data_IF_637844190120
#
_entry.id   IF_637844190120
#
_cell.length_a   1.000
_cell.length_b   1.000
_cell.length_c   1.000
_cell.angle_alpha   90.00
_cell.angle_beta   90.00
_cell.angle_gamma   90.00
#
_symmetry.space_group_name_H-M   'P 1'
#
loop_
_entity.id
_entity.type
_entity.pdbx_description
1 polymer ?
#
# COMPACT_ATOMS: atom_id res chain seq x y z
N UNK A 1 -7.42 17.34 -4.49
CA UNK A 1 -7.42 17.14 -5.75
C UNK A 1 -8.51 15.96 -6.15
N UNK A 2 -8.91 16.12 -7.27
CA UNK A 2 -9.84 15.08 -7.58
C UNK A 2 -9.65 14.28 -8.93
N UNK A 3 -10.13 13.40 -8.69
CA UNK A 3 -9.16 11.84 -9.41
C UNK A 3 -10.22 11.00 -9.76
N UNK A 4 -10.14 10.76 -11.66
CA UNK A 4 -11.32 9.85 -11.55
C UNK A 4 -10.31 8.19 -11.79
N UNK A 5 -9.94 7.34 -11.41
CA UNK A 5 -8.75 6.25 -11.11
C UNK A 5 -9.90 5.21 -12.10
N UNK A 6 -9.51 4.35 -12.92
CA UNK A 6 -9.65 2.77 -13.01
C UNK A 6 -8.86 2.24 -12.84
N UNK A 7 -9.34 1.19 -12.64
CA UNK A 7 -8.03 -0.35 -12.88
C UNK A 7 -8.93 -1.28 -13.18
N UNK A 8 -7.60 -2.24 -13.99
CA UNK A 8 -8.26 -3.53 -14.81
C UNK A 8 -7.21 -4.60 -13.85
N UNK A 9 -7.73 -5.47 -13.42
CA UNK A 9 -6.32 -6.77 -13.31
C UNK A 9 -7.36 -7.46 -14.31
N UNK A 10 -6.63 -8.60 -15.23
CA UNK A 10 -7.04 -9.99 -15.44
C UNK A 10 -6.05 -11.00 -15.07
N UNK A 11 -7.03 -11.91 -15.19
CA UNK A 11 -6.03 -13.69 -15.14
C UNK A 11 -6.56 -14.20 -16.04
N UNK A 12 -5.84 -14.56 -17.13
CA UNK A 12 -6.10 -16.10 -17.60
C UNK A 12 -5.68 -17.44 -17.37
N UNK A 13 -5.84 -18.15 -17.39
CA UNK A 13 -5.89 -19.63 -16.32
C UNK A 13 -5.39 -20.61 -18.16
N UNK A 14 -4.30 -21.56 -18.08
CA UNK A 14 -4.48 -22.30 -18.67
C UNK A 14 -4.89 -23.29 -18.69
N UNK A 15 -5.62 -23.88 -18.13
CA UNK A 15 -6.96 -24.64 -17.71
C UNK A 15 -8.18 -23.82 -17.44
N UNK A 16 -9.57 -24.54 -16.98
CA UNK A 16 -10.48 -23.60 -16.64
C UNK A 16 -10.19 -24.15 -15.24
N UNK A 17 -10.82 -23.35 -14.48
CA UNK A 17 -10.83 -23.03 -12.98
C UNK A 17 -12.09 -23.60 -12.27
N UNK A 18 -12.02 -24.14 -11.38
CA UNK A 18 -13.26 -24.31 -10.79
C UNK A 18 -13.50 -24.34 -9.25
N UNK A 19 -14.75 -23.90 -8.78
CA UNK A 19 -14.90 -23.73 -7.25
C UNK A 19 -13.97 -22.51 -6.59
N UNK A 20 -13.40 -22.03 -7.35
CA UNK A 20 -12.77 -20.58 -6.84
C UNK A 20 -13.60 -19.32 -6.08
N UNK A 21 -12.49 -18.99 -4.98
CA UNK A 21 -12.95 -18.25 -3.93
C UNK A 21 -11.92 -16.80 -4.07
N UNK A 22 -12.50 -15.77 -3.56
CA UNK A 22 -12.03 -14.46 -3.99
C UNK A 22 -11.54 -13.61 -3.02
N UNK A 23 -11.00 -12.58 -2.56
CA UNK A 23 -11.15 -11.28 -1.88
C UNK A 23 -10.26 -10.87 -2.58
N UNK A 24 -11.06 -9.64 -2.66
CA UNK A 24 -10.64 -8.54 -3.72
C UNK A 24 -10.35 -7.10 -2.85
N UNK A 25 -8.87 -6.37 -3.37
CA UNK A 25 -9.42 -5.13 -2.03
C UNK A 25 -8.64 -4.25 -2.92
N UNK A 26 -9.42 -3.79 -3.94
CA UNK A 26 -9.01 -2.37 -4.98
C UNK A 26 -9.99 -1.62 -4.67
N UNK A 27 -10.95 -1.55 -3.81
CA UNK A 27 -11.37 -0.35 -3.44
C UNK A 27 -11.31 1.01 -2.81
N UNK A 28 -11.03 1.87 -3.13
CA UNK A 28 -10.60 2.86 -1.98
C UNK A 28 -11.53 3.04 -0.65
N UNK A 29 -11.17 3.76 0.13
CA UNK A 29 -11.99 3.63 1.64
C UNK A 29 -11.85 5.41 1.57
N UNK A 30 -12.95 5.82 2.38
CA UNK A 30 -13.35 7.20 3.49
C UNK A 30 -12.42 7.10 3.84
N UNK A 31 -11.34 8.09 3.83
CA UNK A 31 -10.67 8.57 5.19
C UNK A 31 -10.55 9.97 5.63
N UNK A 32 -10.86 10.48 7.11
CA UNK A 32 -11.20 12.14 7.62
C UNK A 32 -10.19 12.59 7.44
N UNK A 33 -10.28 13.54 6.96
CA UNK A 33 -9.13 14.70 6.70
C UNK A 33 -8.22 14.70 5.58
N UNK A 34 -8.46 13.15 4.74
CA UNK A 34 -7.39 12.51 3.76
C UNK A 34 -7.71 12.56 2.73
N UNK A 35 -9.01 11.76 2.40
CA UNK A 35 -9.39 11.43 0.84
C UNK A 35 -11.09 11.08 1.54
N UNK A 36 -11.98 11.37 0.62
CA UNK A 36 -13.34 11.07 0.34
C UNK A 36 -13.85 10.47 -0.44
N UNK A 37 -13.87 9.56 -1.11
CA UNK A 37 -15.08 8.42 -2.16
C UNK A 37 -16.29 9.46 -2.58
N UNK A 38 -17.16 9.36 -4.02
CA UNK A 38 -17.64 10.21 -4.32
C UNK A 38 -18.28 9.20 -4.88
N UNK A 39 -17.94 8.40 -5.81
CA UNK A 39 -18.27 7.51 -6.30
C UNK A 39 -17.32 6.08 -6.87
N UNK A 40 -17.78 5.05 -6.36
CA UNK A 40 -17.08 3.80 -6.78
C UNK A 40 -17.61 2.25 -7.33
N UNK A 41 -17.53 1.66 -8.15
CA UNK A 41 -17.66 0.81 -8.91
C UNK A 41 -16.61 -0.53 -9.01
N UNK A 42 -17.19 -1.69 -8.75
CA UNK A 42 -16.40 -2.79 -9.13
C UNK A 42 -17.10 -3.81 -9.69
N UNK A 43 -16.65 -4.72 -10.93
CA UNK A 43 -17.57 -5.40 -11.77
C UNK A 43 -16.56 -6.64 -12.32
N UNK A 44 -17.04 -7.39 -12.46
CA UNK A 44 -16.11 -8.99 -13.11
C UNK A 44 -16.61 -9.55 -14.27
N UNK A 45 -15.86 -9.92 -14.89
CA UNK A 45 -16.29 -11.09 -15.72
C UNK A 45 -15.01 -12.36 -15.53
N UNK A 46 -15.46 -13.61 -15.16
CA UNK A 46 -17.42 -13.82 -15.18
C UNK A 46 -18.05 -13.15 -14.27
N UNK A 47 -18.93 -13.06 -14.11
CA UNK A 47 -20.03 -12.55 -13.02
C UNK A 47 -20.08 -13.54 -11.96
N UNK A 48 -19.82 -13.37 -10.66
CA UNK A 48 -19.08 -14.23 -9.65
C UNK A 48 -20.92 -15.02 -9.50
N UNK A 49 -20.94 -16.50 -8.92
CA UNK A 49 -22.21 -16.86 -8.28
C UNK A 49 -22.25 -16.63 -6.77
N UNK A 50 -21.55 -16.17 -5.88
CA UNK A 50 -21.98 -15.42 -5.06
C UNK A 50 -20.60 -14.11 -4.97
N UNK A 51 -21.53 -12.55 -3.92
CA UNK A 51 -20.77 -11.72 -3.74
C UNK A 51 -21.53 -11.32 -2.52
N UNK A 52 -20.22 -10.78 -1.67
CA UNK A 52 -20.20 -10.14 -0.35
C UNK A 52 -19.19 -9.30 0.01
N UNK A 53 -20.03 -7.90 -0.05
CA UNK A 53 -19.03 -6.52 0.47
C UNK A 53 -18.81 -6.34 2.12
N UNK A 54 -17.39 -6.33 3.04
CA UNK A 54 -17.50 -5.90 4.27
C UNK A 54 -15.96 -5.11 4.14
N UNK A 55 -16.08 -4.28 5.62
CA UNK A 55 -14.79 -4.14 5.95
C UNK A 55 -13.98 -4.99 6.83
N UNK A 56 -12.56 -5.21 6.14
CA UNK A 56 -11.73 -5.98 7.11
C UNK A 56 -11.59 -5.58 8.57
N UNK A 57 -10.34 -6.37 9.38
CA UNK A 57 -9.92 -5.66 11.10
C UNK A 57 -9.64 -4.16 10.68
N UNK A 58 -8.93 -3.86 9.16
CA UNK A 58 -8.19 -2.73 9.18
C UNK A 58 -9.05 -2.22 9.28
N UNK A 59 -10.21 -2.02 8.50
CA UNK A 59 -11.07 -1.59 7.33
C UNK A 59 -10.81 -0.67 6.60
N UNK A 60 -10.17 -2.41 5.40
CA UNK A 60 -10.18 -1.76 4.27
C UNK A 60 -11.20 -2.33 3.59
N UNK A 61 -11.74 -1.83 2.49
CA UNK A 61 -13.38 -2.52 1.69
C UNK A 61 -12.02 -4.17 1.34
N UNK A 62 -13.50 -4.84 1.54
CA UNK A 62 -12.83 -5.94 0.59
C UNK A 62 -14.55 -6.54 0.05
N UNK A 63 -14.38 -7.06 -1.12
CA UNK A 63 -15.30 -7.98 -1.96
C UNK A 63 -14.87 -9.10 -2.14
N UNK A 64 -15.34 -10.22 -1.32
CA UNK A 64 -15.49 -11.67 -1.28
C UNK A 64 -16.27 -12.34 -2.66
N UNK A 65 -15.64 -13.17 -3.21
CA UNK A 65 -16.51 -13.65 -4.72
C UNK A 65 -16.07 -14.98 -4.85
N UNK A 66 -17.06 -15.48 -4.84
CA UNK A 66 -16.88 -16.94 -5.22
C UNK A 66 -17.79 -17.17 -6.92
N UNK A 67 -17.18 -18.23 -7.53
CA UNK A 67 -17.40 -19.22 -8.82
C UNK A 67 -18.14 -20.43 -8.57
N UNK A 68 -19.18 -20.83 -8.93
CA UNK A 68 -19.51 -22.34 -8.64
C UNK A 68 -18.91 -23.21 -10.21
N UNK A 69 -19.29 -22.34 -11.31
CA UNK A 69 -19.17 -22.70 -12.44
C UNK A 69 -17.27 -22.63 -12.90
N UNK A 70 -17.18 -23.30 -13.91
CA UNK A 70 -15.59 -23.24 -14.36
C UNK A 70 -15.36 -22.46 -14.97
N UNK A 71 -14.30 -21.56 -15.22
CA UNK A 71 -14.13 -20.20 -16.20
C UNK A 71 -12.96 -20.65 -16.08
N UNK A 72 -12.45 -19.68 -17.34
CA UNK A 72 -11.53 -19.82 -18.16
C UNK A 72 -9.86 -18.72 -17.71
N UNK A 73 -10.79 -17.46 -17.12
CA UNK A 73 -10.14 -16.13 -16.63
C UNK A 73 -10.87 -15.74 -15.19
N UNK A 74 -10.01 -14.92 -15.14
CA UNK A 74 -11.16 -13.39 -14.53
C UNK A 74 -10.43 -12.00 -14.86
N UNK A 75 -11.54 -11.55 -14.90
CA UNK A 75 -11.61 -10.01 -15.55
C UNK A 75 -12.02 -9.04 -13.87
N UNK A 76 -11.28 -8.29 -13.95
CA UNK A 76 -11.87 -7.63 -12.32
C UNK A 76 -11.63 -6.12 -12.98
N UNK A 77 -12.56 -5.37 -12.80
CA UNK A 77 -12.83 -3.89 -13.32
C UNK A 77 -13.37 -3.02 -12.19
N UNK A 78 -12.55 -1.87 -11.41
CA UNK A 78 -12.95 -0.82 -10.80
C UNK A 78 -12.82 0.80 -11.42
N UNK A 79 -13.53 1.20 -11.20
CA UNK A 79 -13.60 2.51 -11.59
C UNK A 79 -14.30 3.22 -10.11
N UNK A 80 -13.68 4.41 -9.49
CA UNK A 80 -13.68 5.50 -8.48
C UNK A 80 -13.56 6.82 -9.21
N UNK A 81 -14.35 7.78 -8.29
CA UNK A 81 -13.89 9.40 -8.26
C UNK A 81 -13.78 9.81 -6.80
N UNK A 82 -12.82 9.55 -6.26
CA UNK A 82 -11.95 10.19 -5.13
C UNK A 82 -11.58 11.56 -4.98
N UNK A 83 -11.94 12.38 -4.22
CA UNK A 83 -11.84 13.69 -3.68
C UNK A 83 -10.16 13.06 -2.61
N UNK A 84 -9.03 13.70 -2.64
CA UNK A 84 -7.67 13.70 -1.86
C UNK A 84 -7.51 15.43 -1.71
N UNK A 85 -7.62 15.30 -0.14
CA UNK A 85 -7.11 16.56 0.42
C UNK A 85 -5.83 15.93 1.94
N UNK A 86 -4.96 15.95 1.43
CA UNK A 86 -4.26 15.96 2.36
C UNK A 86 -3.31 16.70 3.41
N UNK A 87 -3.00 17.15 4.65
CA UNK A 87 -2.85 18.03 5.35
C UNK A 87 -1.54 18.31 4.93
N UNK A 88 -1.09 19.55 4.45
CA UNK A 88 0.39 19.91 4.63
C UNK A 88 1.20 19.41 5.85
N UNK A 89 2.37 18.85 5.84
CA UNK A 89 3.01 19.14 6.75
C UNK A 89 3.25 20.06 7.67
N UNK A 90 2.78 20.18 9.09
CA UNK A 90 3.45 21.19 10.12
C UNK A 90 4.23 21.22 10.74
N UNK A 91 4.46 21.85 12.01
CA UNK A 91 5.49 21.49 12.68
C UNK A 91 5.71 19.99 13.14
N UNK A 92 7.05 19.99 13.37
CA UNK A 92 6.99 18.62 14.25
C UNK A 92 7.11 18.65 15.26
N UNK A 93 6.39 17.86 16.10
CA UNK A 93 6.12 17.83 17.28
C UNK A 93 5.77 16.04 17.73
N UNK A 94 6.78 15.50 16.91
CA UNK A 94 6.77 14.06 17.37
C UNK A 94 8.13 13.52 18.44
N UNK A 95 7.47 13.09 18.99
CA UNK A 95 8.89 12.71 20.43
C UNK A 95 10.03 12.04 19.69
N UNK A 96 10.95 11.80 20.56
CA UNK A 96 12.12 11.14 20.25
C UNK A 96 11.89 9.33 20.85
N UNK A 97 12.76 8.76 20.61
CA UNK A 97 12.60 7.27 20.35
C UNK A 97 12.12 6.75 22.22
N UNK A 98 12.59 7.53 22.73
CA UNK A 98 12.55 7.45 24.64
C UNK A 98 11.06 7.54 24.72
N UNK A 99 10.84 8.87 24.35
CA UNK A 99 9.26 9.12 24.60
C UNK A 99 8.50 8.63 23.65
N UNK A 100 8.56 7.83 22.50
CA UNK A 100 7.72 7.18 21.97
C UNK A 100 7.59 5.82 21.88
N UNK A 101 8.12 5.70 23.27
CA UNK A 101 8.09 4.08 23.94
C UNK A 101 7.10 4.03 25.17
N UNK A 102 7.62 5.51 25.68
CA UNK A 102 6.84 5.49 26.76
C UNK A 102 5.03 6.20 26.65
N UNK A 103 5.14 6.81 25.26
CA UNK A 103 3.93 6.86 25.04
C UNK A 103 2.89 5.31 24.06
N UNK A 104 3.46 4.85 23.43
CA UNK A 104 3.35 3.67 23.16
C UNK A 104 2.54 2.24 24.54
N UNK A 105 3.64 2.65 25.23
CA UNK A 105 3.22 1.54 26.78
C UNK A 105 2.16 2.47 27.60
N UNK A 106 1.63 3.56 27.17
CA UNK A 106 0.04 4.27 27.96
C UNK A 106 -1.13 4.10 26.75
N UNK A 107 -0.96 3.48 25.75
CA UNK A 107 -2.04 3.32 24.88
C UNK A 107 -2.67 2.13 25.01
N UNK A 108 -3.71 2.00 25.53
CA UNK A 108 -4.84 0.94 25.57
C UNK A 108 -5.84 0.89 24.79
N UNK A 109 -5.65 0.84 24.18
CA UNK A 109 -6.76 0.17 22.46
C UNK A 109 -6.44 -1.01 21.68
N UNK A 110 -7.41 -1.77 21.48
CA UNK A 110 -7.45 -2.75 20.69
C UNK A 110 -7.86 -2.57 19.23
N UNK A 111 -8.35 -1.40 18.61
CA UNK A 111 -8.80 -0.65 17.65
C UNK A 111 -8.26 -0.95 16.63
N UNK A 112 -8.65 -1.32 15.87
CA UNK A 112 -7.44 -1.54 13.93
C UNK A 112 -6.42 -0.43 13.78
N UNK A 113 -6.52 0.79 14.08
CA UNK A 113 -5.26 1.80 13.87
C UNK A 113 -4.61 1.97 15.39
N UNK A 114 -4.46 1.09 16.26
CA UNK A 114 -3.57 0.98 17.17
C UNK A 114 -2.55 0.71 17.17
N UNK A 115 -1.27 1.66 17.30
CA UNK A 115 0.22 1.18 16.96
C UNK A 115 0.73 -0.03 17.20
N UNK A 116 0.22 -0.92 18.23
CA UNK A 116 0.44 -2.39 18.58
C UNK A 116 0.83 -3.59 17.47
N UNK A 117 -0.38 -3.04 16.66
CA UNK A 117 -0.58 -4.28 15.31
C UNK A 117 0.71 -3.84 14.30
N UNK A 118 1.61 -3.00 14.94
CA UNK A 118 2.24 -2.43 13.81
C UNK A 118 3.56 -2.54 14.26
N UNK A 119 3.82 -3.18 15.42
CA UNK A 119 5.23 -3.02 16.15
C UNK A 119 6.00 -4.99 15.62
N UNK A 120 5.09 -5.48 15.66
CA UNK A 120 5.40 -6.74 15.56
C UNK A 120 6.15 -7.72 14.13
N UNK A 121 7.32 -8.41 14.06
CA UNK A 121 7.49 -9.00 13.02
C UNK A 121 5.93 -9.37 11.81
N UNK A 122 6.34 -9.11 10.42
CA UNK A 122 5.29 -9.72 9.68
C UNK A 122 5.90 -11.13 8.66
N UNK A 123 4.70 -11.39 7.43
CA UNK A 123 5.77 -12.47 6.66
C UNK A 123 6.80 -11.36 5.81
N UNK A 124 6.34 -10.40 5.10
CA UNK A 124 6.71 -9.56 4.27
C UNK A 124 8.28 -8.92 4.87
N UNK A 125 7.81 -8.35 6.10
CA UNK A 125 8.48 -7.27 6.69
C UNK A 125 8.98 -7.92 8.38
N UNK A 126 9.64 -8.59 8.22
CA UNK A 126 10.61 -9.26 9.23
C UNK A 126 11.64 -8.50 9.65
N UNK A 127 11.72 -8.48 11.44
CA UNK A 127 12.81 -8.10 12.10
C UNK A 127 13.91 -8.58 11.60
N UNK A 128 15.32 -7.64 11.02
CA UNK A 128 16.37 -7.88 10.73
C UNK A 128 17.57 -6.97 11.20
N UNK A 129 18.71 -7.48 11.70
CA UNK A 129 19.68 -6.96 12.43
C UNK A 129 20.49 -6.00 11.30
N UNK A 130 20.51 -6.66 10.50
CA UNK A 130 21.13 -5.50 9.18
C UNK A 130 20.09 -4.19 8.94
N UNK A 131 19.19 -4.30 8.72
CA UNK A 131 17.75 -3.45 8.06
C UNK A 131 17.72 -3.11 9.89
N UNK A 132 17.71 -2.72 10.72
CA UNK A 132 18.06 -2.31 11.71
C UNK A 132 18.96 -1.25 12.14
N UNK A 133 20.23 -1.86 11.97
CA UNK A 133 21.05 -1.17 12.08
C UNK A 133 21.41 -0.13 11.14
N UNK A 134 20.90 -0.25 9.86
CA UNK A 134 20.89 0.60 8.48
C UNK A 134 19.93 1.77 9.37
N UNK A 135 18.65 1.63 9.46
CA UNK A 135 17.34 2.40 10.17
C UNK A 135 17.85 3.23 11.42
N UNK A 136 18.77 2.77 11.79
CA UNK A 136 19.48 3.24 13.52
C UNK A 136 20.73 4.71 12.70
N UNK A 137 20.79 4.36 11.81
CA UNK A 137 21.80 5.38 11.33
C UNK A 137 21.53 6.56 10.86
N UNK A 138 19.72 6.89 10.65
CA UNK A 138 18.82 7.69 10.38
C UNK A 138 19.03 8.94 11.81
N UNK A 139 19.40 10.19 11.44
CA UNK A 139 19.69 11.20 11.85
C UNK A 139 17.83 11.77 12.05
N UNK A 140 17.46 12.62 13.14
CA UNK A 140 16.44 12.96 13.07
C UNK A 140 16.07 13.60 14.44
N UNK A 141 16.09 13.59 15.58
CA UNK A 141 15.88 14.02 17.02
C UNK A 141 14.80 13.82 17.00
N UNK A 142 14.00 13.59 16.41
CA UNK A 142 12.22 12.98 16.34
C UNK A 142 11.89 12.09 15.33
N UNK A 143 11.00 11.24 16.10
CA UNK A 143 10.20 9.79 15.23
C UNK A 143 10.24 10.04 13.99
N UNK A 144 9.39 11.86 13.76
CA UNK A 144 9.26 11.89 11.75
C UNK A 144 10.23 12.23 11.33
N UNK A 145 11.28 12.89 11.98
CA UNK A 145 12.97 13.39 11.85
C UNK A 145 13.09 12.28 10.45
N UNK A 146 13.41 10.68 11.92
CA UNK A 146 14.29 9.82 11.92
C UNK A 146 13.76 9.01 10.37
N UNK A 147 12.29 8.84 10.48
CA UNK A 147 11.54 8.49 9.24
C UNK A 147 11.55 9.06 8.13
N UNK A 148 11.02 10.69 7.74
CA UNK A 148 11.68 11.20 6.54
C UNK A 148 13.47 10.48 6.34
N UNK A 149 14.02 10.74 7.16
CA UNK A 149 15.44 10.67 6.79
C UNK A 149 15.75 9.30 6.24
N UNK A 150 15.07 8.15 6.85
CA UNK A 150 15.42 6.86 6.86
C UNK A 150 14.64 6.84 4.89
N UNK A 151 13.55 7.08 5.25
CA UNK A 151 12.56 7.37 3.57
C UNK A 151 13.63 7.52 2.42
N UNK A 152 14.30 8.95 2.36
CA UNK A 152 15.33 9.50 1.87
C UNK A 152 16.27 8.52 1.75
N UNK A 153 17.11 8.13 2.76
CA UNK A 153 18.11 6.68 2.31
C UNK A 153 17.78 5.71 1.89
N UNK A 154 16.59 5.51 1.54
CA UNK A 154 16.26 4.47 0.91
C UNK A 154 15.98 4.60 -0.84
N UNK A 155 15.14 5.51 -0.73
CA UNK A 155 15.56 6.28 -2.18
C UNK A 155 16.61 6.62 -2.73
N UNK A 156 17.88 6.96 -2.52
CA UNK A 156 19.05 7.10 -2.83
C UNK A 156 19.61 5.82 -2.84
N UNK A 157 20.09 4.94 -1.99
CA UNK A 157 20.92 4.01 -1.60
C UNK A 157 20.12 2.53 -2.45
N UNK A 158 18.87 2.78 -2.69
CA UNK A 158 18.53 1.52 -3.78
C UNK A 158 17.98 1.94 -4.87
N UNK A 159 18.06 0.76 -6.17
CA UNK A 159 17.14 1.18 -7.81
C UNK A 159 16.28 0.72 -7.91
N UNK A 160 15.46 1.28 -8.17
CA UNK A 160 14.04 0.42 -8.97
C UNK A 160 14.18 0.22 -10.30
N UNK A 161 13.85 -1.60 -9.92
CA UNK A 161 13.38 -2.81 -10.57
C UNK A 161 12.65 -3.15 -10.84
N UNK A 162 12.36 -3.36 -12.05
CA UNK A 162 10.82 -4.74 -11.54
C UNK A 162 11.36 -5.95 -12.07
N UNK A 163 12.68 -6.00 -11.94
CA UNK A 163 12.87 -7.69 -12.40
C UNK A 163 13.72 -8.24 -11.55
N UNK A 164 13.87 -7.29 -10.39
CA UNK A 164 15.06 -7.77 -9.39
C UNK A 164 14.01 -8.84 -8.33
N UNK A 165 12.85 -8.52 -8.20
CA UNK A 165 11.97 -9.15 -7.13
C UNK A 165 11.00 -9.44 -7.37
N UNK A 166 10.36 -10.57 -6.68
CA UNK A 166 8.74 -10.96 -6.68
C UNK A 166 7.55 -11.18 -5.67
N UNK A 167 6.75 -10.78 -6.02
CA UNK A 167 5.62 -10.63 -4.71
C UNK A 167 6.10 -11.08 -3.47
N UNK A 168 6.86 -12.68 -3.61
CA UNK A 168 7.11 -13.16 -2.63
C UNK A 168 8.70 -13.07 -1.98
N UNK A 169 9.33 -12.16 -2.73
CA UNK A 169 10.81 -11.27 -1.86
C UNK A 169 10.11 -10.79 -0.51
N UNK A 170 11.09 -11.48 0.47
CA UNK A 170 11.09 -10.94 1.48
C UNK A 170 12.14 -9.35 1.87
N UNK A 171 11.92 -8.36 2.98
CA UNK A 171 12.38 -7.11 2.84
C UNK A 171 14.41 -7.73 3.15
N UNK A 172 14.47 -9.07 4.06
CA UNK A 172 16.17 -9.27 3.97
C UNK A 172 16.67 -9.35 2.62
N UNK A 173 15.86 -10.03 1.74
CA UNK A 173 15.95 -10.65 0.69
C UNK A 173 16.60 -9.29 -0.08
N UNK A 174 15.32 -8.33 -0.43
CA UNK A 174 15.93 -6.86 -1.24
C UNK A 174 16.44 -6.00 -0.94
N UNK A 175 16.54 -5.50 0.88
CA UNK A 175 17.46 -5.41 1.39
C UNK A 175 19.27 -5.91 0.76
N UNK A 176 19.60 -7.00 0.75
CA UNK A 176 20.96 -7.72 0.11
C UNK A 176 20.97 -7.09 -1.44
N UNK A 177 19.97 -7.33 -2.10
CA UNK A 177 20.18 -6.75 -3.38
C UNK A 177 20.33 -5.51 -3.37
N UNK A 178 19.32 -4.45 -2.79
CA UNK A 178 19.94 -2.84 -2.59
C UNK A 178 18.99 -2.72 -4.46
N UNK A 179 17.95 -3.41 -4.89
CA UNK A 179 17.25 -3.58 -5.94
C UNK A 179 15.97 -4.11 -5.70
N UNK A 180 14.96 -3.69 -6.14
CA UNK A 180 13.39 -3.91 -6.21
C UNK A 180 12.41 -2.86 -6.36
N UNK A 181 11.16 -3.19 -6.02
CA UNK A 181 9.89 -2.10 -6.52
C UNK A 181 9.40 -1.96 -5.24
N UNK A 182 8.59 -0.78 -5.38
CA UNK A 182 7.81 -0.16 -4.45
C UNK A 182 7.51 -0.93 -3.29
N UNK A 183 7.05 -2.11 -3.43
CA UNK A 183 6.68 -3.10 -2.69
C UNK A 183 7.74 -3.13 -1.30
N UNK A 184 9.16 -3.54 -2.29
CA UNK A 184 10.43 -3.91 -1.57
C UNK A 184 10.93 -2.87 -0.83
N UNK A 185 10.61 -1.58 -1.19
CA UNK A 185 11.02 -0.36 -0.31
C UNK A 185 10.56 -0.20 0.65
N UNK A 186 9.38 -0.43 0.86
CA UNK A 186 7.94 -0.07 1.79
C UNK A 186 8.27 -1.30 3.02
N UNK A 187 8.79 -2.14 2.23
CA UNK A 187 8.87 -3.66 3.10
C UNK A 187 9.91 -3.56 3.90
N UNK A 188 11.17 -2.97 3.86
CA UNK A 188 12.53 -2.65 3.95
C UNK A 188 12.14 -1.47 5.28
N UNK A 189 11.69 -0.16 4.63
CA UNK A 189 11.31 0.73 5.60
C UNK A 189 10.72 0.77 6.65
N UNK A 190 9.89 -0.37 6.52
CA UNK A 190 8.92 -0.96 7.89
C UNK A 190 9.80 -1.65 8.74
N UNK A 191 10.65 -2.63 8.40
CA UNK A 191 11.12 -3.65 9.34
C UNK A 191 12.50 -2.63 9.61
N UNK A 192 13.04 -1.90 9.09
CA UNK A 192 13.59 -1.46 10.02
C UNK A 192 13.23 0.03 10.69
N UNK A 193 12.56 0.30 10.30
CA UNK A 193 11.21 1.04 12.01
C UNK A 193 11.08 0.20 12.98
N UNK A 194 10.35 -0.80 12.45
CA UNK A 194 10.08 -2.00 13.71
C UNK A 194 11.13 -2.31 14.47
N UNK A 195 12.46 -2.64 14.21
CA UNK A 195 13.65 -2.82 14.34
C UNK A 195 13.91 -1.53 15.38
N UNK A 196 13.98 -0.49 15.29
CA UNK A 196 13.94 0.27 16.15
C UNK A 196 12.96 0.77 17.25
N UNK A 197 11.77 0.27 17.19
CA UNK A 197 10.77 -0.01 18.00
C UNK A 197 9.53 1.11 17.69
N UNK A 198 9.85 1.82 16.18
CA UNK A 198 8.77 2.42 16.07
C UNK A 198 7.87 1.96 15.15
N UNK A 199 6.13 2.07 15.30
CA UNK A 199 5.27 1.32 14.59
C UNK A 199 5.24 1.70 13.56
N UNK A 200 5.19 1.14 11.92
CA UNK A 200 4.94 1.35 10.60
C UNK A 200 3.97 0.19 10.20
N UNK A 201 3.39 0.30 9.42
CA UNK A 201 2.89 -0.20 8.47
C UNK A 201 2.58 0.15 6.92
N UNK A 202 2.23 -1.07 5.91
CA UNK A 202 2.31 -0.77 4.59
C UNK A 202 0.81 -0.18 4.62
N UNK A 203 0.95 0.48 3.45
CA UNK A 203 -0.12 1.11 2.39
C UNK A 203 0.07 1.05 1.27
N UNK A 204 -1.44 0.27 0.95
CA UNK A 204 -1.57 0.06 -0.66
C UNK A 204 -2.69 1.14 -1.35
N UNK A 205 -2.51 1.57 -2.12
CA UNK A 205 -3.13 2.33 -3.03
C UNK A 205 -3.06 2.78 -4.52
N UNK A 206 -3.05 3.91 -5.07
CA UNK A 206 -2.50 4.21 -6.15
C UNK A 206 -1.74 5.80 -6.18
N UNK A 207 -0.71 5.82 -6.86
CA UNK A 207 -0.34 7.20 -6.91
C UNK A 207 -0.35 7.91 -8.61
N UNK A 208 -0.67 9.07 -8.74
CA UNK A 208 -0.47 9.88 -9.73
C UNK A 208 0.56 9.62 -10.52
N UNK A 209 1.14 9.26 -11.79
CA UNK A 209 2.31 9.28 -12.53
C UNK A 209 2.15 10.79 -13.66
N UNK A 210 3.30 11.23 -13.41
CA UNK A 210 3.30 12.21 -14.57
C UNK A 210 4.54 11.86 -15.44
N UNK A 211 4.00 11.87 -16.80
CA UNK A 211 5.06 11.13 -17.81
C UNK A 211 5.82 12.96 -18.19
N UNK A 212 6.92 12.01 -18.30
CA UNK A 212 8.04 12.85 -18.64
C UNK A 212 7.72 14.52 -19.75
N UNK A 213 8.67 15.79 -19.69
CA UNK A 213 7.75 16.41 -20.83
C UNK A 213 8.10 16.30 -21.98
N UNK A 214 6.79 16.01 -23.15
CA UNK A 214 6.98 16.00 -24.16
C UNK A 214 6.28 14.63 -24.84
N UNK A 215 6.38 13.30 -23.60
CA UNK A 215 5.61 12.21 -23.71
C UNK A 215 3.76 12.13 -23.67
N UNK A 216 3.45 11.84 -24.23
CA UNK A 216 1.83 11.48 -23.60
C UNK A 216 1.95 10.29 -22.59
N UNK A 217 1.02 10.67 -21.60
CA UNK A 217 0.44 9.65 -21.02
C UNK A 217 0.42 8.31 -21.20
N UNK A 218 0.86 7.34 -21.06
CA UNK A 218 0.92 6.08 -21.17
C UNK A 218 -0.56 5.40 -20.51
N UNK A 219 -1.90 5.48 -20.79
CA UNK A 219 -3.17 5.30 -19.95
C UNK A 219 -2.77 3.63 -19.97
N UNK A 220 -2.95 3.04 -18.73
CA UNK A 220 -3.50 1.51 -18.40
C UNK A 220 -1.92 1.32 -17.89
N UNK A 221 -0.68 2.11 -18.32
CA UNK A 221 0.95 1.53 -17.80
C UNK A 221 1.23 1.60 -16.87
N UNK A 222 0.34 2.08 -15.19
CA UNK A 222 0.55 2.07 -13.94
C UNK A 222 0.12 0.78 -12.69
N UNK A 223 1.23 0.27 -12.38
CA UNK A 223 0.57 -0.83 -11.31
C UNK A 223 -0.16 -0.02 -9.90
N UNK A 224 -0.59 -0.89 -8.86
CA UNK A 224 -0.68 -0.26 -7.94
C UNK A 224 0.60 -0.03 -7.17
N UNK A 225 0.55 1.09 -6.35
CA UNK A 225 1.64 1.56 -6.03
C UNK A 225 1.75 1.12 -4.42
N UNK A 226 2.85 1.37 -3.61
CA UNK A 226 3.09 1.12 -2.52
C UNK A 226 3.54 2.10 -1.39
N UNK A 227 3.25 2.29 -0.28
CA UNK A 227 4.06 3.34 0.78
C UNK A 227 3.97 2.91 2.09
N UNK A 228 4.60 3.54 2.90
CA UNK A 228 4.36 3.24 4.66
C UNK A 228 4.18 4.49 5.61
N UNK A 229 3.18 3.84 6.11
CA UNK A 229 2.27 4.78 7.55
C UNK A 229 3.20 4.49 8.56
N UNK A 230 3.50 5.49 9.61
CA UNK A 230 4.66 5.29 10.65
C UNK A 230 3.48 6.00 11.85
N UNK A 231 4.10 5.38 13.15
CA UNK A 231 2.94 6.47 14.02
C UNK A 231 4.33 6.75 14.93
N UNK A 232 4.12 8.35 14.99
CA UNK A 232 4.98 9.36 15.32
C UNK A 232 4.51 9.95 16.36
N UNK A 233 4.41 9.22 17.73
CA UNK A 233 3.54 9.35 18.84
C UNK A 233 2.17 9.90 18.43
N UNK A 234 1.56 10.76 19.64
CA UNK A 234 0.07 10.93 20.29
C UNK A 234 0.08 12.52 19.54
N UNK A 235 0.96 13.27 19.46
CA UNK A 235 0.47 14.45 19.04
C UNK A 235 1.02 14.71 17.69
N UNK A 236 1.69 13.97 16.83
CA UNK A 236 2.12 14.34 15.75
C UNK A 236 0.77 12.94 14.72
N UNK A 237 0.22 11.75 15.78
CA UNK A 237 0.00 10.73 15.02
C UNK A 237 0.25 9.89 13.58
N UNK A 238 -0.22 9.30 13.25
CA UNK A 238 0.18 8.50 12.01
C UNK A 238 0.26 9.11 10.74
N UNK A 239 1.99 9.43 10.28
CA UNK A 239 2.39 10.31 9.18
C UNK A 239 2.67 8.60 8.12
N UNK A 240 3.01 9.40 6.89
CA UNK A 240 2.83 8.54 5.64
C UNK A 240 3.64 8.42 4.64
N UNK A 241 5.10 8.18 4.60
CA UNK A 241 5.88 8.33 3.70
C UNK A 241 6.03 7.07 1.96
N UNK A 242 6.60 7.50 1.43
CA UNK A 242 7.01 7.25 -0.10
C UNK A 242 8.24 6.94 -0.31
N UNK A 243 9.27 5.39 0.06
CA UNK A 243 10.44 5.54 0.25
C UNK A 243 10.87 5.43 -1.68
N UNK A 244 9.84 5.32 -2.49
CA UNK A 244 10.30 5.04 -3.81
C UNK A 244 10.76 6.43 -4.41
N UNK A 245 9.81 7.47 -3.81
CA UNK A 245 10.19 8.23 -4.01
C UNK A 245 10.66 9.47 -3.46
N UNK A 246 11.60 9.52 -2.60
CA UNK A 246 11.91 9.96 -0.67
C UNK A 246 11.20 11.26 -0.87
N UNK A 247 9.99 11.05 -0.75
CA UNK A 247 9.17 11.70 -0.45
C UNK A 247 8.16 12.02 1.02
N UNK A 248 7.23 12.19 1.47
CA UNK A 248 5.73 12.36 2.42
C UNK A 248 4.95 12.05 1.32
N UNK A 249 3.77 11.20 1.59
CA UNK A 249 2.40 11.10 0.97
C UNK A 249 1.64 12.34 0.64
N UNK A 250 1.49 12.52 -0.44
CA UNK A 250 0.81 13.76 -0.65
C UNK A 250 -0.24 13.68 -1.44
N UNK A 251 -1.10 14.70 -2.09
CA UNK A 251 -2.63 14.52 -2.96
C UNK A 251 -2.17 13.79 -4.15
N UNK A 252 -1.16 13.26 -4.67
CA UNK A 252 -0.92 12.54 -5.56
C UNK A 252 -0.89 11.19 -5.30
N UNK A 253 -1.34 10.93 -3.97
CA UNK A 253 -1.27 9.23 -3.46
C UNK A 253 -2.97 9.06 -2.98
N UNK A 254 -3.67 8.14 -2.94
CA UNK A 254 -4.82 7.71 -3.51
C UNK A 254 -5.14 6.49 -2.23
N UNK A 255 -5.30 6.38 -0.74
CA UNK A 255 -5.59 5.12 -0.58
C UNK A 255 -6.26 3.92 -0.66
N UNK A 256 -6.01 2.69 -0.90
CA UNK A 256 -6.71 2.09 -0.98
C UNK A 256 -7.18 1.17 0.44
N UNK A 257 -6.01 0.67 1.01
CA UNK A 257 -5.99 -0.26 2.76
C UNK A 257 -4.41 0.26 2.86
N UNK A 258 -4.57 -0.38 4.18
CA UNK A 258 -3.72 -0.31 5.86
C UNK A 258 -3.47 -1.67 6.06
N UNK A 259 -2.25 -2.00 5.85
CA UNK A 259 -2.17 -3.61 6.95
C UNK A 259 -0.55 -3.39 7.55
N UNK A 260 -0.38 -4.88 7.81
CA UNK A 260 1.12 -4.52 8.66
C UNK A 260 2.01 -5.43 7.41
N UNK A 261 1.74 -5.66 6.57
CA UNK A 261 2.85 -5.58 5.11
C UNK A 261 2.01 -6.41 3.75
N UNK A 262 2.02 -6.48 3.16
CA UNK A 262 1.43 -6.77 1.74
C UNK A 262 0.61 -7.64 1.77
N UNK A 263 0.33 -8.71 2.64
CA UNK A 263 -0.58 -9.99 2.83
C UNK A 263 -1.89 -8.96 3.46
N UNK A 264 -1.97 -8.75 3.73
CA UNK A 264 -3.31 -8.08 4.59
C UNK A 264 -3.54 -7.06 3.69
N UNK A 265 -3.06 -6.52 2.86
CA UNK A 265 -3.62 -5.77 1.34
C UNK A 265 -3.67 -6.43 0.04
N UNK A 266 -3.23 -6.96 -0.02
CA UNK A 266 -2.95 -7.75 -1.12
C UNK A 266 -4.25 -7.34 -2.23
N UNK A 267 -4.44 -7.06 -3.25
CA UNK A 267 -5.13 -6.62 -4.21
C UNK A 267 -6.59 -7.60 -4.73
N UNK A 268 -5.78 -8.90 -5.03
CA UNK A 268 -6.57 -10.01 -4.59
C UNK A 268 -5.94 -11.10 -3.66
N UNK A 269 -6.54 -12.16 -3.21
CA UNK A 269 -5.63 -13.18 -2.68
C UNK A 269 -6.93 -14.17 -2.89
N UNK A 270 -6.52 -15.26 -2.75
CA UNK A 270 -7.61 -16.35 -2.90
C UNK A 270 -7.18 -17.66 -3.23
N UNK A 271 -8.45 -18.40 -3.21
CA UNK A 271 -8.09 -20.21 -3.77
C UNK A 271 -8.71 -20.51 -4.94
N UNK A 272 -7.30 -21.13 -5.99
CA UNK A 272 -8.12 -21.77 -6.93
C UNK A 272 -7.77 -23.19 -7.56
N UNK A 273 -8.74 -23.70 -8.19
CA UNK A 273 -8.33 -25.66 -8.89
C UNK A 273 -8.17 -25.39 -9.58
N UNK A 274 -7.28 -25.27 -10.62
CA UNK A 274 -6.90 -25.60 -11.79
C UNK A 274 -5.42 -26.29 -12.10
N UNK A 275 -5.23 -26.70 -12.98
CA UNK A 275 -4.05 -27.50 -13.60
C UNK A 275 -3.02 -26.38 -14.89
N UNK A 276 -1.99 -26.60 -14.68
CA UNK A 276 -1.17 -25.59 -14.77
C UNK A 276 -0.84 -23.91 -14.39
N UNK A 277 -0.30 -22.77 -15.43
CA UNK A 277 0.10 -21.80 -14.88
C UNK A 277 -1.31 -20.98 -14.76
N UNK A 278 -1.07 -19.06 -14.50
CA UNK A 278 -1.87 -18.48 -14.92
C UNK A 278 -0.82 -17.17 -15.24
N UNK A 279 -1.41 -16.63 -16.18
CA UNK A 279 -1.37 -15.29 -16.44
C UNK A 279 -1.82 -13.93 -16.21
N UNK A 280 -1.55 -13.15 -15.30
CA UNK A 280 -1.44 -11.99 -14.85
C UNK A 280 -1.22 -10.61 -15.69
N UNK A 281 -2.53 -9.66 -15.84
CA UNK A 281 -2.11 -8.18 -16.53
C UNK A 281 -3.00 -7.57 -15.43
N UNK A 282 -2.26 -6.22 -15.68
CA UNK A 282 -2.48 -5.05 -14.26
C UNK A 282 -2.12 -3.63 -14.98
N UNK A 283 -3.60 -2.82 -15.02
CA UNK A 283 -3.78 -1.64 -15.93
C UNK A 283 -4.04 -0.59 -14.78
N UNK A 284 -3.55 0.50 -14.33
CA UNK A 284 -4.47 1.49 -13.36
C UNK A 284 -3.95 2.44 -14.03
N UNK A 285 -5.44 3.42 -13.99
CA UNK A 285 -5.26 5.34 -14.62
C UNK A 285 -5.75 6.05 -13.33
N UNK A 286 -4.69 7.39 -13.03
CA UNK A 286 -5.50 8.42 -11.84
C UNK A 286 -5.53 9.10 -12.71
N UNK A 287 -6.74 9.63 -13.17
CA UNK A 287 -6.66 11.20 -13.92
C UNK A 287 -7.37 12.18 -13.33
N UNK A 288 -6.49 13.32 -13.45
CA UNK A 288 -7.03 14.59 -12.33
C UNK A 288 -8.13 15.05 -13.37
N UNK A 289 -9.34 15.39 -12.17
CA UNK A 289 -10.62 15.71 -12.81
C UNK A 289 -10.42 17.47 -13.09
N UNK A 290 -10.33 18.41 -14.22
CA UNK A 290 -10.54 19.66 -13.73
C UNK A 290 -11.63 20.34 -13.16
N UNK A 291 -11.25 21.07 -12.62
CA UNK A 291 -12.65 21.88 -11.72
C UNK A 291 -12.99 23.13 -12.30
N UNK A 292 -13.84 22.86 -13.84
CA UNK A 292 -14.35 23.83 -13.92
C UNK A 292 -14.45 24.91 -13.19
N UNK A 293 -13.73 26.00 -13.13
CA UNK A 293 -14.11 27.59 -12.52
C UNK A 293 -15.63 28.00 -13.02
N UNK A 294 -16.42 27.76 -11.97
CA UNK A 294 -18.04 28.42 -12.25
C UNK A 294 -17.48 29.36 -12.21
#
# INVERSE_FOLDING_TARGET
>A
MLYDIRLHLSYDYDAAAGGSRHQVRVLPPTIAGVQRVIAASLSFVPTPSERTDFADFFGNNVTAIAFRDVHDGLDIRMSARVSVSRPEPGLDVSPDLQRLREELGAVRSLAPDAPHHFLAASDHAGIDAAITAYARDSAGGSTVGMAIDLCNRIHRDFTYDGEATTVRTGASDAFRLKRGVCQDFSHIMIAGLRGLGIPAGYVSGFLRTIPPKGKPRLEGADAMHAWVKVWCGRDAGWQEFDPTNGMRASNDHITVGYGRDYSDVAPIVGVLKTTGGQVGDQAVDVIPVALEKA
#
